data_IF_262712817296
#
_entry.id   IF_262712817296
#
_cell.length_a   1.000
_cell.length_b   1.000
_cell.length_c   1.000
_cell.angle_alpha   90.00
_cell.angle_beta   90.00
_cell.angle_gamma   90.00
#
_symmetry.space_group_name_H-M   'P 1'
#
loop_
_entity.id
_entity.type
_entity.pdbx_description
1 polymer ?
#
# COMPACT_ATOMS: atom_id res chain seq x y z
N UNK A 1 7.19 8.44 7.92
CA UNK A 1 6.42 8.80 6.91
C UNK A 1 4.83 8.59 7.69
N UNK A 2 4.80 7.89 8.35
CA UNK A 2 3.13 8.02 9.78
C UNK A 2 3.36 8.91 10.34
N UNK A 3 4.29 9.70 10.82
CA UNK A 3 4.27 10.94 11.99
C UNK A 3 4.12 11.89 11.10
N UNK A 4 4.74 12.00 9.72
CA UNK A 4 4.58 13.08 9.17
C UNK A 4 2.67 12.74 8.35
N UNK A 5 2.24 11.86 8.21
CA UNK A 5 0.93 11.54 7.68
C UNK A 5 0.01 12.32 9.27
N UNK A 6 0.12 11.96 9.68
CA UNK A 6 -0.37 12.23 11.49
C UNK A 6 -0.51 14.03 11.70
N UNK A 7 0.69 14.49 11.15
CA UNK A 7 0.80 16.20 11.24
C UNK A 7 -0.12 16.73 10.07
N UNK A 8 -0.30 16.25 9.03
CA UNK A 8 -1.13 16.54 7.96
C UNK A 8 -2.50 16.13 7.10
N UNK A 9 -2.28 15.14 7.73
CA UNK A 9 -3.79 14.24 7.38
C UNK A 9 -4.93 13.85 9.05
N UNK A 10 -6.03 14.18 8.76
CA UNK A 10 -7.35 13.87 9.99
C UNK A 10 -6.90 12.33 10.12
N UNK A 11 -7.43 12.14 11.58
CA UNK A 11 -7.60 10.43 11.84
C UNK A 11 -7.39 9.88 11.18
N UNK A 12 -8.40 9.80 10.23
CA UNK A 12 -9.28 8.71 9.75
C UNK A 12 -8.40 8.28 8.10
N UNK A 13 -7.96 9.26 7.75
CA UNK A 13 -7.04 9.69 6.21
C UNK A 13 -5.80 8.46 6.61
N UNK A 14 -5.13 9.04 7.88
CA UNK A 14 -3.78 8.62 8.23
C UNK A 14 -3.44 6.91 7.75
N UNK A 15 -2.64 6.39 7.03
CA UNK A 15 -2.67 4.75 6.93
C UNK A 15 -1.91 4.36 7.76
N UNK A 16 -2.69 3.04 8.55
CA UNK A 16 -2.64 2.44 9.70
C UNK A 16 -0.39 1.58 9.39
N UNK A 17 -0.54 0.89 8.22
CA UNK A 17 0.58 0.17 7.84
C UNK A 17 1.57 1.05 6.58
N UNK A 18 2.15 1.09 6.78
CA UNK A 18 3.19 1.45 5.48
C UNK A 18 4.49 0.55 4.96
N UNK A 19 4.27 -0.29 3.85
CA UNK A 19 5.46 -0.82 3.49
C UNK A 19 5.97 -0.31 2.19
N UNK A 20 7.62 -0.09 2.21
CA UNK A 20 8.41 -0.05 0.97
C UNK A 20 8.96 -0.82 0.56
N UNK A 21 8.21 -1.19 -0.96
CA UNK A 21 9.16 -2.19 -2.30
C UNK A 21 9.71 -1.33 -3.09
N UNK A 22 10.80 -2.12 -3.35
CA UNK A 22 11.94 -1.79 -4.44
C UNK A 22 11.04 -1.44 -5.78
N UNK A 23 9.91 -2.08 -6.26
CA UNK A 23 8.98 -1.94 -7.22
C UNK A 23 7.71 -1.88 -6.87
N UNK A 24 6.84 -1.35 -7.59
CA UNK A 24 5.60 -1.50 -7.64
C UNK A 24 4.63 -2.67 -8.90
N UNK A 25 4.10 -3.18 -8.65
CA UNK A 25 3.72 -4.16 -10.19
C UNK A 25 2.38 -3.28 -11.03
N UNK A 26 2.90 -2.98 -12.10
CA UNK A 26 3.03 -2.19 -12.95
C UNK A 26 2.32 -3.08 -14.59
N UNK A 27 0.98 -2.69 -14.92
CA UNK A 27 1.12 -2.89 -16.08
C UNK A 27 2.39 -2.95 -17.60
N UNK A 28 2.06 -3.55 -18.07
CA UNK A 28 2.70 -2.71 -19.44
C UNK A 28 2.83 -1.29 -20.05
N UNK A 29 1.58 -1.14 -19.63
CA UNK A 29 1.24 0.38 -20.24
C UNK A 29 1.99 1.26 -19.15
N UNK A 30 2.29 0.62 -17.48
CA UNK A 30 2.83 1.63 -16.50
C UNK A 30 1.60 2.20 -15.52
N UNK A 31 0.70 1.52 -15.25
CA UNK A 31 -0.52 1.10 -14.88
C UNK A 31 0.10 0.73 -13.28
N UNK A 32 -0.15 1.11 -12.54
CA UNK A 32 -0.23 0.55 -11.31
C UNK A 32 -1.22 -0.48 -11.21
N UNK A 33 -1.00 -2.00 -10.96
CA UNK A 33 -1.68 -3.02 -10.66
C UNK A 33 -2.32 -3.36 -8.86
N UNK A 34 -3.77 -2.49 -8.70
CA UNK A 34 -4.28 -2.51 -7.38
C UNK A 34 -4.62 -3.82 -7.18
N UNK A 35 -5.38 -4.65 -7.94
CA UNK A 35 -5.31 -6.66 -7.54
C UNK A 35 -4.60 -6.86 -7.15
N UNK A 36 -3.29 -6.68 -7.87
CA UNK A 36 -1.98 -7.83 -7.34
C UNK A 36 -1.06 -7.13 -5.88
N UNK A 37 -1.34 -5.52 -5.91
CA UNK A 37 -1.00 -5.19 -4.69
C UNK A 37 -1.82 -6.01 -3.33
N UNK A 38 -3.23 -6.26 -3.59
CA UNK A 38 -4.28 -6.64 -2.61
C UNK A 38 -4.20 -7.98 -2.54
N UNK A 39 -3.93 -8.85 -3.71
CA UNK A 39 -3.52 -10.21 -3.31
C UNK A 39 -1.96 -10.45 -2.82
N UNK A 40 -0.82 -9.83 -3.06
CA UNK A 40 -0.19 -9.54 -2.27
C UNK A 40 -0.12 -9.21 -0.74
N UNK A 41 -0.81 -8.40 -0.38
CA UNK A 41 -1.36 -8.24 1.19
C UNK A 41 -1.88 -8.99 1.46
N UNK A 42 -2.92 -10.24 1.26
CA UNK A 42 -3.68 -11.07 1.37
C UNK A 42 -2.78 -12.42 1.73
N UNK A 43 -2.17 -12.08 0.66
CA UNK A 43 -1.23 -13.57 0.90
C UNK A 43 -0.65 -13.56 2.43
N UNK A 44 0.45 -12.16 2.52
CA UNK A 44 1.03 -11.52 3.44
C UNK A 44 0.35 -11.83 5.05
N UNK A 45 -1.00 -11.53 5.05
CA UNK A 45 -1.24 -11.58 6.21
C UNK A 45 -2.32 -13.29 6.31
N UNK A 46 -2.13 -14.27 5.43
CA UNK A 46 -2.41 -15.61 5.71
C UNK A 46 -3.61 -15.83 5.35
N UNK A 47 -4.32 -14.74 4.78
CA UNK A 47 -6.17 -14.70 4.67
C UNK A 47 -6.29 -15.20 2.95
N UNK A 48 -5.06 -16.14 2.29
CA UNK A 48 -5.25 -16.95 1.17
C UNK A 48 -6.13 -18.62 1.03
#
# INVERSE_FOLDING_TARGET
IIAWAKERLAAYKRPKEVDIVSELPVSTAGKVLRRELRAKELEKRGLS
#
